data_IF_629332876549
#
_entry.id   IF_629332876549
#
_cell.length_a   1.000
_cell.length_b   1.000
_cell.length_c   1.000
_cell.angle_alpha   90.00
_cell.angle_beta   90.00
_cell.angle_gamma   90.00
#
_symmetry.space_group_name_H-M   'P 1'
#
loop_
_entity.id
_entity.type
_entity.pdbx_description
1 polymer ?
#
# COMPACT_ATOMS: atom_id res chain seq x y z
N UNK A 1 -1.62 -0.11 -19.79
CA UNK A 1 -2.27 0.58 -19.38
C UNK A 1 -2.19 1.09 -17.81
N UNK A 2 -2.10 2.25 -17.38
CA UNK A 2 -1.31 2.44 -16.04
C UNK A 2 -2.95 2.59 -14.93
N UNK A 3 -2.98 1.10 -14.04
CA UNK A 3 -3.77 1.25 -13.26
C UNK A 3 -3.20 2.32 -12.25
N UNK A 4 -4.52 2.84 -12.01
CA UNK A 4 -4.44 3.92 -10.34
C UNK A 4 -4.64 2.70 -8.89
N UNK A 5 -3.33 2.83 -8.41
CA UNK A 5 -3.70 1.55 -7.05
C UNK A 5 -4.43 2.65 -6.06
N UNK A 6 -5.10 2.18 -5.48
CA UNK A 6 -5.19 2.97 -3.75
C UNK A 6 -4.62 2.38 -3.34
N UNK A 7 -3.61 2.68 -2.24
CA UNK A 7 -3.30 2.31 -1.07
C UNK A 7 -3.58 3.00 0.04
N UNK A 8 -4.39 2.19 0.86
CA UNK A 8 -4.44 2.29 2.03
C UNK A 8 -3.45 2.44 3.38
N UNK A 9 -2.98 3.20 4.16
CA UNK A 9 -1.84 3.64 5.14
C UNK A 9 -2.78 3.92 6.61
N UNK A 10 -2.20 3.59 7.60
CA UNK A 10 -2.68 3.24 9.08
C UNK A 10 -1.90 4.18 9.48
N UNK A 11 -2.04 5.73 10.15
CA UNK A 11 -0.84 6.58 10.73
C UNK A 11 -1.95 6.56 12.08
N UNK A 12 -1.03 6.40 13.14
CA UNK A 12 -1.06 7.38 14.23
C UNK A 12 0.05 8.44 14.73
N UNK A 13 -1.01 9.61 14.81
CA UNK A 13 -0.63 10.97 15.41
C UNK A 13 -0.25 11.28 17.03
N UNK A 14 0.27 11.93 17.26
CA UNK A 14 0.51 12.18 18.85
C UNK A 14 0.51 13.83 18.78
N UNK A 15 -0.94 14.22 19.62
CA UNK A 15 -1.38 15.95 19.78
C UNK A 15 -0.14 16.19 20.08
N UNK A 16 0.38 17.75 19.91
CA UNK A 16 1.25 18.45 20.12
C UNK A 16 0.25 19.83 20.50
N UNK A 17 0.49 20.11 21.88
CA UNK A 17 -0.28 21.23 22.35
C UNK A 17 -0.43 22.88 22.39
N UNK A 18 0.88 22.80 21.02
CA UNK A 18 0.51 24.05 20.25
C UNK A 18 0.07 23.93 18.89
N UNK A 19 0.51 22.71 18.05
CA UNK A 19 -0.11 22.33 16.66
C UNK A 19 -1.29 21.35 16.53
N UNK A 20 -1.43 20.94 17.65
CA UNK A 20 -2.70 19.70 17.03
C UNK A 20 -1.94 18.78 16.34
N UNK A 21 -2.94 18.02 15.95
CA UNK A 21 -2.42 16.81 14.71
C UNK A 21 -1.06 17.47 13.97
N UNK A 22 -1.40 18.80 13.62
CA UNK A 22 -0.64 19.12 12.52
C UNK A 22 -0.74 18.72 11.12
N UNK A 23 -2.33 18.88 10.92
CA UNK A 23 -2.98 18.63 9.48
C UNK A 23 -4.28 19.60 9.47
N UNK A 24 -4.60 20.07 8.15
CA UNK A 24 -5.65 20.09 8.04
C UNK A 24 -6.23 19.49 7.15
N UNK A 25 -7.96 19.70 7.44
CA UNK A 25 -9.08 18.74 6.83
C UNK A 25 -9.68 19.41 5.70
N UNK A 26 -10.35 19.06 4.69
CA UNK A 26 -11.45 19.92 3.82
C UNK A 26 -11.96 18.60 2.92
N UNK A 27 -13.30 19.33 2.61
CA UNK A 27 -14.03 18.16 2.13
C UNK A 27 -15.22 17.73 3.09
N UNK A 28 -16.22 16.48 2.43
CA UNK A 28 -17.20 16.41 3.20
C UNK A 28 -18.66 16.94 2.54
N UNK A 29 -19.59 16.38 2.87
CA UNK A 29 -21.07 15.94 2.08
C UNK A 29 -21.62 17.47 2.24
N UNK A 30 -21.41 18.22 2.75
CA UNK A 30 -21.64 19.62 2.94
C UNK A 30 -20.64 20.94 2.27
N UNK A 31 -19.66 20.00 1.62
CA UNK A 31 -18.27 21.02 1.34
C UNK A 31 -17.77 20.04 0.37
N UNK A 32 -18.16 19.72 -0.93
CA UNK A 32 -17.11 18.65 -1.61
C UNK A 32 -15.67 19.51 -1.85
N UNK A 33 -14.34 18.89 -1.77
CA UNK A 33 -13.71 19.67 -2.25
C UNK A 33 -13.13 19.57 -3.58
N UNK A 34 -13.81 18.57 -4.45
CA UNK A 34 -13.18 17.89 -5.82
C UNK A 34 -14.67 18.31 -6.51
N UNK A 35 -14.45 19.26 -8.05
CA UNK A 35 -15.25 19.63 -8.84
C UNK A 35 -16.15 18.45 -9.42
N UNK A 36 -15.69 16.90 -8.89
CA UNK A 36 -16.27 15.55 -9.65
C UNK A 36 -17.82 15.79 -8.19
N UNK A 37 -18.05 16.55 -7.03
CA UNK A 37 -18.88 15.99 -6.53
C UNK A 37 -18.14 15.22 -5.68
N UNK A 38 -17.39 15.20 -5.29
CA UNK A 38 -16.46 13.96 -4.17
C UNK A 38 -16.75 14.57 -2.61
N UNK A 39 -17.21 13.49 -2.13
CA UNK A 39 -17.87 13.81 -0.31
C UNK A 39 -17.01 13.57 0.69
N UNK A 40 -15.61 12.91 0.02
CA UNK A 40 -14.86 12.58 1.05
C UNK A 40 -14.16 13.60 1.85
N UNK A 41 -13.34 13.21 3.14
CA UNK A 41 -12.78 13.56 3.79
C UNK A 41 -11.58 13.53 3.05
N UNK A 42 -10.84 14.56 2.80
CA UNK A 42 -9.37 15.07 1.99
C UNK A 42 -8.33 15.74 3.45
N UNK A 43 -6.79 15.54 3.75
CA UNK A 43 -5.80 16.49 3.84
C UNK A 43 -5.58 17.44 2.53
N UNK A 44 -5.55 18.60 3.68
CA UNK A 44 -5.48 20.03 2.65
C UNK A 44 -4.26 20.30 2.79
N UNK A 45 -3.64 20.50 3.98
CA UNK A 45 -2.52 20.17 4.48
C UNK A 45 -1.62 19.96 5.11
N UNK A 46 -0.72 19.57 5.47
CA UNK A 46 0.31 19.14 6.54
C UNK A 46 1.51 20.05 6.83
N UNK A 47 1.04 20.13 8.14
CA UNK A 47 1.85 21.59 8.90
C UNK A 47 3.69 21.04 9.17
N UNK A 48 4.63 21.71 8.61
CA UNK A 48 5.90 21.27 8.60
C UNK A 48 6.40 20.82 9.91
N UNK A 49 7.22 20.09 10.14
CA UNK A 49 8.03 20.17 11.39
C UNK A 49 6.53 19.56 12.30
N UNK A 50 5.29 19.17 11.86
CA UNK A 50 4.49 18.80 12.95
C UNK A 50 4.08 17.49 13.06
N UNK A 51 3.18 17.19 13.72
CA UNK A 51 3.43 15.71 13.87
C UNK A 51 2.68 14.41 13.00
N UNK A 52 2.11 15.38 12.16
CA UNK A 52 1.70 14.59 10.61
C UNK A 52 3.17 14.33 9.82
N UNK A 53 4.20 15.12 9.94
CA UNK A 53 4.67 15.78 8.73
C UNK A 53 5.60 14.40 8.60
N UNK A 54 5.83 13.69 7.03
CA UNK A 54 6.28 12.67 6.87
C UNK A 54 5.85 11.60 7.04
N UNK A 55 4.39 11.58 7.81
CA UNK A 55 3.18 10.95 7.89
C UNK A 55 2.05 10.58 6.96
N UNK A 56 1.38 11.87 6.89
CA UNK A 56 0.46 12.41 6.11
C UNK A 56 0.72 13.37 4.63
N UNK A 57 0.77 12.88 3.58
CA UNK A 57 0.86 14.07 2.54
C UNK A 57 -1.00 14.77 2.26
N UNK A 58 -0.60 16.19 1.39
CA UNK A 58 -2.08 16.47 0.84
C UNK A 58 -2.44 15.74 -0.31
N UNK A 59 -3.74 15.98 -0.38
CA UNK A 59 -4.16 14.79 -1.10
C UNK A 59 -4.77 13.54 -0.75
N UNK A 60 -4.32 12.74 0.38
CA UNK A 60 -4.41 12.00 1.12
C UNK A 60 -5.82 11.99 1.51
N UNK A 61 -6.97 10.84 1.06
CA UNK A 61 -8.17 10.50 1.37
C UNK A 61 -8.44 9.73 2.77
N UNK A 62 -9.07 10.60 3.48
CA UNK A 62 -9.21 10.17 5.32
C UNK A 62 -10.73 8.96 4.62
N UNK A 63 -10.28 7.82 5.27
CA UNK A 63 -11.43 6.69 5.49
C UNK A 63 -11.82 6.77 6.60
N UNK A 64 -10.74 6.66 7.13
CA UNK A 64 -10.96 6.21 9.38
C UNK A 64 -10.29 7.20 10.19
N UNK A 65 -11.16 7.88 11.11
CA UNK A 65 -10.47 8.57 12.10
C UNK A 65 -10.76 7.48 13.44
N UNK A 66 -10.10 6.92 14.47
CA UNK A 66 -9.93 6.12 15.45
C UNK A 66 -11.33 5.40 15.48
N UNK A 67 -11.41 4.63 14.49
CA UNK A 67 -12.34 3.22 14.33
C UNK A 67 -13.92 3.94 13.74
N UNK A 68 -13.88 5.29 13.68
CA UNK A 68 -15.32 5.88 12.79
C UNK A 68 -14.63 5.73 11.44
N UNK A 69 -15.74 5.72 10.73
CA UNK A 69 -15.47 5.79 8.86
C UNK A 69 -16.01 7.03 8.52
N UNK A 70 -15.32 8.09 7.99
CA UNK A 70 -15.19 9.21 7.42
C UNK A 70 -15.47 9.48 6.03
N UNK A 71 -16.62 8.30 5.56
CA UNK A 71 -16.97 7.89 4.12
C UNK A 71 -18.51 8.99 3.95
N UNK A 72 -19.07 9.85 3.32
CA UNK A 72 -20.21 10.62 2.99
C UNK A 72 -20.48 11.54 4.40
N UNK A 73 -19.43 11.87 4.98
CA UNK A 73 -19.80 12.94 6.47
C UNK A 73 -19.78 13.72 6.64
N UNK A 74 -20.38 14.66 7.37
CA UNK A 74 -20.19 16.41 7.09
C UNK A 74 -18.72 17.12 7.64
N UNK A 75 -18.03 17.50 7.27
CA UNK A 75 -16.84 18.34 7.32
C UNK A 75 -16.61 18.81 8.94
N UNK A 76 -17.72 19.45 9.71
CA UNK A 76 -17.80 19.27 10.72
C UNK A 76 -17.88 18.03 11.70
N UNK A 77 -17.93 17.13 11.45
CA UNK A 77 -17.80 15.83 11.83
C UNK A 77 -16.78 15.49 12.02
N UNK A 78 -15.59 15.34 10.89
CA UNK A 78 -14.75 15.09 10.68
C UNK A 78 -13.77 15.69 11.91
N UNK A 79 -13.80 17.08 11.79
CA UNK A 79 -13.35 17.74 12.47
C UNK A 79 -13.46 17.85 14.15
N UNK A 80 -14.34 16.99 14.11
CA UNK A 80 -15.15 17.03 15.54
C UNK A 80 -14.53 15.45 16.16
N UNK A 81 -14.49 14.47 15.45
CA UNK A 81 -13.59 13.17 15.58
C UNK A 81 -12.01 13.52 15.96
N UNK A 82 -11.25 14.30 14.63
CA UNK A 82 -10.52 14.58 15.72
C UNK A 82 -10.00 15.43 16.61
N UNK A 83 -10.66 16.20 17.04
CA UNK A 83 -10.79 17.22 18.13
C UNK A 83 -11.14 16.15 19.41
N UNK A 84 -12.01 15.21 19.34
CA UNK A 84 -12.44 13.94 20.37
C UNK A 84 -11.57 12.91 20.64
N UNK A 85 -10.06 12.98 19.62
CA UNK A 85 -9.18 11.93 19.66
C UNK A 85 -8.17 12.04 20.80
N UNK A 86 -8.18 13.14 21.43
CA UNK A 86 -7.33 13.35 22.90
C UNK A 86 -5.88 13.53 22.73
N UNK A 87 -5.49 12.60 22.80
CA UNK A 87 -3.94 12.97 23.05
C UNK A 87 -3.23 11.82 21.71
N UNK A 88 -4.09 10.98 21.28
CA UNK A 88 -3.58 9.98 20.06
C UNK A 88 -4.55 9.59 19.30
N UNK A 89 -4.41 10.03 17.76
CA UNK A 89 -5.67 9.89 16.73
C UNK A 89 -5.02 8.70 15.45
N UNK A 90 -5.57 7.36 15.55
CA UNK A 90 -5.23 6.77 14.40
C UNK A 90 -6.30 6.87 13.39
N UNK A 91 -5.38 7.56 12.18
CA UNK A 91 -6.16 7.63 11.11
C UNK A 91 -6.05 6.60 9.92
N UNK A 92 -6.93 6.57 8.84
CA UNK A 92 -6.58 5.37 8.03
C UNK A 92 -6.31 6.35 6.76
N UNK A 93 -5.72 6.07 5.45
CA UNK A 93 -6.04 7.49 4.30
C UNK A 93 -5.41 6.20 2.95
N UNK A 94 -5.94 6.76 2.07
CA UNK A 94 -6.29 6.06 0.83
C UNK A 94 -5.30 7.15 -0.18
N UNK A 95 -3.99 6.80 -0.61
CA UNK A 95 -3.38 7.40 -1.38
C UNK A 95 -3.11 6.93 -2.89
N UNK A 96 -3.14 7.72 -4.01
CA UNK A 96 -3.21 6.94 -4.96
C UNK A 96 -1.36 6.99 -5.65
N UNK A 97 -1.12 5.55 -5.99
CA UNK A 97 -0.07 4.79 -6.33
C UNK A 97 0.55 4.86 -7.90
N UNK A 98 0.78 5.81 -8.18
CA UNK A 98 1.29 5.75 -9.85
C UNK A 98 2.66 4.31 -9.26
N UNK A 99 1.73 3.34 -9.23
CA UNK A 99 2.95 1.94 -10.02
C UNK A 99 3.41 1.54 -11.31
N UNK A 100 5.23 2.15 -11.39
CA UNK A 100 5.77 1.54 -12.60
C UNK A 100 5.89 -0.35 -12.27
N UNK A 101 5.08 -0.69 -12.40
CA UNK A 101 5.07 -2.43 -12.37
C UNK A 101 6.76 -2.71 -12.97
N UNK A 102 7.43 -2.12 -11.77
CA UNK A 102 8.71 -2.94 -12.15
C UNK A 102 8.66 -4.48 -11.54
N UNK A 103 8.51 -5.40 -12.64
CA UNK A 103 8.50 -6.60 -12.36
C UNK A 103 9.21 -7.44 -11.26
N UNK A 104 8.45 -7.63 -10.15
CA UNK A 104 8.81 -8.60 -9.21
C UNK A 104 9.66 -9.60 -10.08
N UNK A 105 10.99 -9.71 -9.46
CA UNK A 105 11.71 -10.52 -9.50
C UNK A 105 11.41 -12.18 -9.71
N UNK A 106 11.52 -12.29 -10.77
CA UNK A 106 12.03 -13.87 -11.41
C UNK A 106 13.32 -14.24 -10.47
N UNK A 107 13.35 -15.65 -9.40
CA UNK A 107 14.59 -15.86 -9.03
C UNK A 107 15.49 -16.40 -9.83
N UNK A 108 16.73 -15.78 -9.53
CA UNK A 108 17.68 -17.31 -10.40
C UNK A 108 17.36 -18.90 -9.87
N UNK A 109 18.18 -19.07 -10.97
CA UNK A 109 17.57 -20.54 -11.00
C UNK A 109 18.29 -21.40 -10.26
N UNK A 110 17.43 -21.90 -8.68
CA UNK A 110 18.62 -22.77 -8.03
C UNK A 110 19.74 -23.52 -8.61
N UNK A 111 20.60 -23.75 -8.84
CA UNK A 111 21.52 -25.00 -9.23
C UNK A 111 21.27 -26.08 -8.19
N UNK A 112 20.60 -26.87 -8.64
CA UNK A 112 20.48 -28.44 -7.84
C UNK A 112 21.75 -29.27 -8.38
N UNK A 113 22.67 -29.28 -7.47
CA UNK A 113 23.83 -29.77 -7.90
C UNK A 113 23.15 -31.38 -6.90
N UNK A 114 22.49 -32.23 -7.51
CA UNK A 114 21.91 -33.45 -6.90
C UNK A 114 22.58 -35.01 -7.10
N UNK A 115 23.58 -35.09 -6.63
CA UNK A 115 24.38 -36.30 -6.89
C UNK A 115 23.32 -37.57 -6.19
N UNK A 116 23.07 -38.33 -7.53
CA UNK A 116 23.64 -40.00 -7.37
C UNK A 116 22.45 -41.02 -5.92
N UNK A 117 21.56 -41.73 -6.45
CA UNK A 117 21.55 -42.60 -6.53
C UNK A 117 20.74 -44.24 -7.47
N UNK A 118 21.83 -44.51 -8.27
CA UNK A 118 21.24 -46.07 -7.98
C UNK A 118 20.63 -47.22 -7.82
N UNK A 119 19.90 -47.91 -8.56
CA UNK A 119 20.38 -48.86 -9.51
C UNK A 119 19.30 -49.84 -9.80
N UNK A 120 19.25 -50.29 -10.75
CA UNK A 120 18.44 -51.26 -11.58
C UNK A 120 17.07 -51.42 -12.14
N UNK A 121 16.75 -52.00 -12.87
CA UNK A 121 17.64 -53.50 -13.77
C UNK A 121 16.74 -53.17 -15.38
N UNK A 122 17.53 -53.86 -16.42
CA UNK A 122 17.71 -55.37 -16.57
C UNK A 122 16.55 -55.17 -17.41
N UNK A 123 16.61 -55.33 -18.65
CA UNK A 123 16.32 -56.38 -19.60
C UNK A 123 16.69 -56.84 -21.29
N UNK A 124 17.89 -56.99 -22.02
CA UNK A 124 18.14 -58.14 -23.21
C UNK A 124 17.48 -57.20 -24.29
N UNK A 125 18.68 -57.47 -25.24
CA UNK A 125 18.09 -57.14 -26.76
C UNK A 125 19.19 -56.34 -28.09
N UNK A 126 20.19 -57.65 -27.89
CA UNK A 126 21.13 -58.08 -29.18
C UNK A 126 21.82 -56.80 -30.11
N UNK A 127 23.21 -57.75 -29.75
CA UNK A 127 24.59 -57.48 -30.51
C UNK A 127 23.84 -57.19 -32.25
N UNK A 128 24.82 -56.45 -33.06
CA UNK A 128 25.65 -57.20 -33.84
C UNK A 128 26.69 -55.84 -34.21
N UNK A 129 27.90 -56.69 -34.56
CA UNK A 129 29.22 -56.04 -35.16
C UNK A 129 29.33 -55.17 -36.25
N UNK A 130 30.17 -54.18 -36.48
CA UNK A 130 31.04 -54.46 -37.28
C UNK A 130 31.83 -53.44 -37.81
N UNK A 131 33.04 -52.91 -37.69
CA UNK A 131 33.79 -51.73 -38.43
C UNK A 131 34.01 -52.12 -39.97
N UNK A 132 34.06 -51.17 -40.36
CA UNK A 132 35.40 -51.02 -41.48
C UNK A 132 35.69 -49.46 -41.55
N UNK A 133 36.56 -49.36 -42.34
CA UNK A 133 37.67 -48.28 -42.59
C UNK A 133 37.26 -47.96 -43.98
N UNK A 134 37.53 -47.22 -44.56
CA UNK A 134 38.00 -46.49 -45.54
C UNK A 134 38.84 -44.93 -45.73
#
# INVERSE_FOLDING_TARGET
MEELIWEQYTVTLQKDSKRGFGIAVSGGRDNPHFENGETSIVISDVLPGGPADGLLQENDRVVMVNGTPMEDVLHSFAVQQLRKSGKVAAIVVKRPRKVQVAALQASPPLDQDDRAFEVMDEFDGRSFRSGYSE
#
